data_IF_089717702345
#
_entry.id   IF_089717702345
#
_cell.length_a   1.000
_cell.length_b   1.000
_cell.length_c   1.000
_cell.angle_alpha   90.00
_cell.angle_beta   90.00
_cell.angle_gamma   90.00
#
_symmetry.space_group_name_H-M   'P 1'
#
loop_
_entity.id
_entity.type
_entity.pdbx_description
1 polymer ?
#
# COMPACT_ATOMS: atom_id res chain seq x y z
N UNK A 1 25.22 -31.09 45.76
CA UNK A 1 24.00 -31.09 45.41
C UNK A 1 23.62 -29.84 44.19
N UNK A 2 23.36 -30.49 43.32
CA UNK A 2 23.30 -29.47 41.90
C UNK A 2 21.90 -28.55 41.84
N UNK A 3 22.59 -27.10 41.90
CA UNK A 3 21.06 -26.47 41.32
C UNK A 3 20.62 -26.34 40.05
N UNK A 4 20.10 -27.03 39.35
CA UNK A 4 19.40 -26.98 38.19
C UNK A 4 19.09 -25.58 37.57
N UNK A 5 20.21 -25.20 36.97
CA UNK A 5 19.46 -23.86 36.20
C UNK A 5 19.05 -24.49 34.64
N UNK A 6 17.69 -24.22 34.29
CA UNK A 6 17.19 -24.31 32.99
C UNK A 6 16.49 -23.64 32.27
N UNK A 7 17.75 -22.19 31.70
CA UNK A 7 17.39 -21.71 30.96
C UNK A 7 16.24 -22.58 29.60
N UNK A 8 14.98 -21.81 29.62
CA UNK A 8 14.31 -22.09 28.47
C UNK A 8 14.31 -20.69 27.78
N UNK A 9 15.67 -20.48 26.55
CA UNK A 9 15.75 -20.11 25.79
C UNK A 9 15.29 -20.63 24.42
N UNK A 10 13.42 -20.58 24.19
CA UNK A 10 13.08 -20.55 23.02
C UNK A 10 13.76 -20.12 22.13
N UNK A 11 14.24 -20.31 21.13
CA UNK A 11 14.65 -19.40 20.24
C UNK A 11 13.75 -19.76 19.54
N UNK A 12 13.12 -18.25 18.91
CA UNK A 12 12.30 -17.87 17.92
C UNK A 12 12.95 -18.25 16.44
N UNK A 13 12.29 -18.65 15.48
CA UNK A 13 12.94 -19.10 14.91
C UNK A 13 12.33 -17.88 13.62
N UNK A 14 13.15 -17.17 13.57
CA UNK A 14 12.96 -16.39 12.14
C UNK A 14 12.11 -17.10 11.32
N UNK A 15 10.85 -16.94 10.86
CA UNK A 15 10.05 -17.12 9.96
C UNK A 15 10.88 -16.33 8.70
N UNK A 16 11.55 -16.92 8.15
CA UNK A 16 11.71 -16.45 6.70
C UNK A 16 10.49 -16.30 5.65
N UNK A 17 10.56 -14.90 5.86
CA UNK A 17 8.83 -15.00 5.03
C UNK A 17 9.51 -14.91 3.36
N UNK A 18 8.07 -16.28 3.22
CA UNK A 18 8.52 -16.68 1.94
C UNK A 18 8.27 -15.68 0.53
N UNK A 19 9.29 -15.54 0.05
CA UNK A 19 9.08 -14.48 -0.91
C UNK A 19 8.75 -15.04 -2.60
N UNK A 20 7.84 -14.30 -2.91
CA UNK A 20 7.97 -14.05 -4.89
C UNK A 20 7.05 -13.81 -5.64
N UNK A 21 7.53 -14.53 -6.23
CA UNK A 21 7.49 -13.41 -8.02
C UNK A 21 6.15 -13.48 -8.56
N UNK A 22 5.80 -12.98 -9.73
CA UNK A 22 4.81 -13.07 -10.46
C UNK A 22 4.32 -14.96 -10.78
N UNK A 23 4.88 -15.67 -11.07
CA UNK A 23 5.17 -16.61 -11.25
C UNK A 23 4.92 -17.67 -10.17
N UNK A 24 5.23 -17.29 -8.64
CA UNK A 24 4.89 -18.02 -7.58
C UNK A 24 3.23 -17.78 -7.52
N UNK A 25 2.42 -16.53 -7.63
CA UNK A 25 0.99 -16.11 -7.67
C UNK A 25 0.88 -16.93 -9.08
N UNK A 26 1.08 -17.07 -9.74
CA UNK A 26 0.36 -18.01 -11.15
C UNK A 26 0.70 -19.34 -10.87
N UNK A 27 1.25 -19.89 -9.85
CA UNK A 27 1.22 -21.31 -9.63
C UNK A 27 0.29 -21.77 -8.74
N UNK A 28 -0.15 -20.74 -8.01
CA UNK A 28 -1.63 -20.74 -7.08
C UNK A 28 -2.62 -20.77 -7.81
N UNK A 29 -3.16 -20.39 -8.93
CA UNK A 29 -4.09 -20.77 -9.76
C UNK A 29 -4.75 -21.99 -10.11
N UNK A 30 -6.36 -22.18 -9.71
CA UNK A 30 -7.03 -22.59 -9.95
C UNK A 30 -7.39 -22.52 -11.59
N UNK A 31 -7.94 -23.67 -12.59
CA UNK A 31 -8.13 -23.60 -14.12
C UNK A 31 -9.07 -22.10 -14.40
N UNK A 32 -10.20 -21.89 -13.93
CA UNK A 32 -10.56 -20.75 -13.53
C UNK A 32 -10.22 -19.10 -13.57
N UNK A 33 -9.35 -19.10 -12.69
CA UNK A 33 -8.70 -18.03 -12.31
C UNK A 33 -7.34 -18.05 -12.98
N UNK A 34 -6.64 -19.15 -13.87
CA UNK A 34 -5.90 -18.92 -14.98
C UNK A 34 -6.50 -18.32 -16.15
N UNK A 35 -7.96 -18.94 -16.82
CA UNK A 35 -8.13 -18.22 -17.48
C UNK A 35 -8.42 -16.93 -17.54
N UNK A 36 -9.07 -16.24 -16.39
CA UNK A 36 -9.65 -14.86 -15.82
C UNK A 36 -8.42 -14.11 -16.11
N UNK A 37 -7.56 -14.81 -15.81
CA UNK A 37 -6.05 -14.02 -15.48
C UNK A 37 -5.67 -14.01 -17.35
N UNK A 38 -5.40 -14.86 -17.91
CA UNK A 38 -4.83 -14.88 -19.14
C UNK A 38 -5.91 -13.76 -20.37
N UNK A 39 -7.18 -14.03 -20.26
CA UNK A 39 -8.37 -13.44 -21.07
C UNK A 39 -7.95 -12.02 -20.69
N UNK A 40 -7.40 -11.46 -19.34
CA UNK A 40 -7.45 -10.01 -18.96
C UNK A 40 -5.79 -9.54 -19.84
N UNK A 41 -4.65 -10.25 -19.44
CA UNK A 41 -3.32 -10.18 -20.06
C UNK A 41 -2.99 -10.20 -20.86
N UNK A 42 -3.54 -11.06 -22.27
CA UNK A 42 -3.61 -11.54 -23.42
C UNK A 42 -4.53 -11.67 -24.19
N UNK A 43 -5.61 -11.37 -24.15
CA UNK A 43 -6.75 -11.29 -24.79
C UNK A 43 -6.88 -12.81 -25.14
N UNK A 44 -6.81 -13.84 -24.10
CA UNK A 44 -7.76 -14.88 -24.56
C UNK A 44 -8.76 -14.84 -24.65
N UNK A 45 -9.50 -15.50 -26.64
CA UNK A 45 -10.64 -15.79 -26.61
C UNK A 45 -11.01 -16.92 -26.12
N UNK A 46 -12.91 -17.11 -26.50
CA UNK A 46 -13.59 -18.22 -25.52
C UNK A 46 -13.11 -19.74 -26.37
N UNK A 47 -12.71 -19.77 -27.52
CA UNK A 47 -12.70 -21.38 -27.85
C UNK A 47 -11.27 -21.99 -27.07
N UNK A 48 -10.02 -20.53 -27.16
CA UNK A 48 -8.65 -20.84 -26.18
C UNK A 48 -8.98 -21.15 -25.21
N UNK A 49 -9.89 -20.34 -24.61
CA UNK A 49 -10.46 -20.68 -22.66
C UNK A 49 -11.11 -22.48 -22.92
N UNK A 50 -11.85 -22.57 -23.66
CA UNK A 50 -12.05 -24.30 -23.45
C UNK A 50 -10.94 -24.90 -23.68
N UNK A 51 -9.90 -24.92 -24.68
CA UNK A 51 -8.99 -25.67 -24.39
C UNK A 51 -8.50 -26.10 -23.47
N UNK A 52 -7.93 -24.55 -22.95
CA UNK A 52 -7.81 -24.80 -21.25
C UNK A 52 -8.46 -25.27 -20.61
N UNK A 53 -9.56 -25.11 -20.27
CA UNK A 53 -10.47 -25.92 -19.17
C UNK A 53 -10.84 -27.58 -19.36
N UNK A 54 -10.68 -27.47 -20.95
CA UNK A 54 -10.53 -29.18 -20.96
C UNK A 54 -10.03 -29.67 -20.53
N UNK A 55 -8.35 -28.88 -21.09
CA UNK A 55 -7.14 -29.67 -20.75
C UNK A 55 -6.99 -29.85 -19.12
N UNK A 56 -7.71 -29.04 -18.49
CA UNK A 56 -7.40 -28.54 -16.88
C UNK A 56 -5.96 -28.13 -16.23
N UNK A 57 -5.63 -26.96 -17.37
CA UNK A 57 -4.67 -26.25 -17.38
C UNK A 57 -4.02 -25.24 -16.13
N UNK A 58 -3.67 -25.49 -14.82
CA UNK A 58 -3.57 -24.84 -13.57
C UNK A 58 -3.20 -24.16 -14.32
N UNK A 59 -2.53 -22.66 -13.04
CA UNK A 59 -1.40 -22.02 -13.28
C UNK A 59 0.04 -22.57 -13.39
N UNK A 60 0.13 -23.82 -11.99
CA UNK A 60 1.18 -24.43 -12.36
C UNK A 60 1.71 -25.31 -13.38
N UNK A 61 0.63 -26.10 -14.05
CA UNK A 61 0.88 -26.36 -15.02
C UNK A 61 1.35 -25.36 -16.35
N UNK A 62 0.60 -24.67 -16.24
CA UNK A 62 0.85 -23.41 -17.25
C UNK A 62 2.11 -22.62 -17.32
N UNK A 63 3.00 -22.47 -16.15
CA UNK A 63 3.88 -22.24 -16.72
C UNK A 63 4.86 -23.16 -17.05
N UNK A 64 5.18 -24.47 -16.91
CA UNK A 64 5.83 -24.64 -17.47
C UNK A 64 5.10 -26.06 -18.97
N UNK A 65 4.11 -25.39 -19.31
CA UNK A 65 3.75 -25.60 -21.00
C UNK A 65 4.90 -24.88 -22.14
N UNK A 66 5.25 -25.49 -23.12
CA UNK A 66 5.91 -24.78 -23.78
C UNK A 66 4.80 -24.74 -25.20
N UNK A 67 4.96 -23.88 -26.00
CA UNK A 67 4.90 -23.81 -27.83
C UNK A 67 4.00 -25.19 -27.59
N UNK A 68 4.85 -26.03 -28.18
CA UNK A 68 4.42 -27.46 -28.71
C UNK A 68 3.24 -28.02 -27.50
N UNK A 69 3.75 -27.78 -26.28
CA UNK A 69 2.39 -28.64 -25.40
C UNK A 69 1.54 -28.20 -25.79
N UNK A 70 1.48 -26.55 -25.74
CA UNK A 70 0.09 -25.74 -26.10
C UNK A 70 -0.87 -26.65 -27.41
N UNK A 71 0.08 -26.43 -28.48
CA UNK A 71 -0.08 -27.13 -30.15
C UNK A 71 -0.43 -28.39 -29.62
N UNK A 72 -0.29 -29.22 -29.08
CA UNK A 72 -0.43 -31.05 -28.87
C UNK A 72 -1.98 -31.06 -28.49
N UNK A 73 -2.30 -29.85 -27.47
CA UNK A 73 -3.63 -29.95 -26.77
C UNK A 73 -4.76 -29.09 -27.88
N UNK A 74 -4.37 -28.90 -28.92
CA UNK A 74 -4.89 -28.55 -30.21
C UNK A 74 -5.34 -26.65 -30.37
N UNK A 75 -4.07 -26.35 -29.45
CA UNK A 75 -4.50 -24.56 -29.35
C UNK A 75 -3.41 -24.13 -30.59
N UNK A 76 -4.27 -23.32 -31.56
CA UNK A 76 -3.59 -22.65 -32.66
C UNK A 76 -2.40 -21.55 -32.51
N UNK A 77 -1.44 -22.35 -33.82
CA UNK A 77 -0.32 -21.95 -33.48
C UNK A 77 0.57 -20.36 -33.09
N UNK A 78 -0.52 -19.94 -33.38
CA UNK A 78 -0.41 -18.27 -33.28
C UNK A 78 -0.36 -18.28 -31.55
N UNK A 79 -1.59 -18.27 -30.92
CA UNK A 79 -1.92 -18.51 -29.21
C UNK A 79 -0.75 -19.03 -28.58
N UNK A 80 -1.01 -20.41 -28.84
CA UNK A 80 0.52 -21.41 -28.14
C UNK A 80 1.52 -20.29 -28.13
N UNK A 81 1.97 -19.53 -29.01
CA UNK A 81 3.45 -19.34 -29.25
C UNK A 81 3.14 -17.87 -28.07
N UNK A 82 2.32 -17.19 -28.23
CA UNK A 82 2.08 -16.27 -27.56
C UNK A 82 1.98 -16.52 -25.83
N UNK A 83 1.20 -17.89 -25.25
CA UNK A 83 0.53 -17.96 -24.37
C UNK A 83 2.18 -19.24 -23.76
N UNK A 84 2.87 -19.91 -24.55
CA UNK A 84 4.24 -19.85 -23.91
C UNK A 84 5.51 -19.06 -23.66
N UNK A 85 5.22 -18.22 -24.46
CA UNK A 85 6.50 -16.88 -24.55
C UNK A 85 5.92 -16.18 -23.29
N UNK A 86 4.69 -15.81 -22.96
CA UNK A 86 4.15 -15.16 -21.36
C UNK A 86 4.55 -15.87 -20.38
N UNK A 87 4.34 -17.13 -20.59
CA UNK A 87 4.60 -17.98 -19.73
C UNK A 87 6.06 -18.26 -18.93
N UNK A 88 7.01 -17.78 -19.61
CA UNK A 88 8.21 -17.49 -19.99
C UNK A 88 8.73 -16.18 -19.19
N UNK A 89 8.19 -15.65 -19.58
CA UNK A 89 7.96 -13.81 -19.59
C UNK A 89 8.11 -13.69 -18.02
N UNK A 90 6.61 -14.96 -17.39
CA UNK A 90 6.43 -14.27 -16.19
C UNK A 90 7.45 -15.36 -15.37
N UNK A 91 8.23 -16.15 -15.33
CA UNK A 91 9.38 -17.04 -14.60
C UNK A 91 10.43 -16.18 -14.65
N UNK A 92 10.69 -15.56 -16.23
CA UNK A 92 12.17 -14.79 -16.21
C UNK A 92 12.12 -12.90 -15.67
N UNK A 93 10.54 -12.32 -15.44
CA UNK A 93 10.29 -11.02 -15.09
C UNK A 93 10.44 -11.35 -13.91
N UNK A 94 11.83 -10.75 -13.23
CA UNK A 94 11.63 -10.02 -11.68
C UNK A 94 10.57 -8.85 -11.80
N UNK A 95 9.80 -9.24 -10.36
CA UNK A 95 8.73 -8.29 -10.18
C UNK A 95 9.55 -6.36 -9.87
N UNK A 96 9.36 -6.12 -10.38
CA UNK A 96 9.27 -4.32 -10.42
C UNK A 96 9.51 -4.11 -9.30
N UNK A 97 11.14 -3.42 -9.39
CA UNK A 97 10.92 -2.68 -7.59
C UNK A 97 10.61 -1.52 -7.77
N UNK A 98 9.35 -1.08 -6.80
CA UNK A 98 8.73 0.03 -6.63
C UNK A 98 9.74 1.23 -6.87
N UNK A 99 11.17 1.16 -6.43
CA UNK A 99 12.09 1.89 -6.33
C UNK A 99 12.59 2.45 -7.71
N UNK A 100 11.87 1.26 -9.15
CA UNK A 100 12.28 2.05 -10.34
C UNK A 100 11.04 2.77 -11.09
N UNK A 101 10.07 3.38 -10.09
CA UNK A 101 9.12 4.09 -10.98
C UNK A 101 9.51 5.28 -10.83
N UNK A 102 10.29 6.19 -11.62
CA UNK A 102 11.52 7.17 -11.58
C UNK A 102 10.96 8.71 -12.79
N UNK A 103 10.23 8.01 -13.27
CA UNK A 103 9.84 9.55 -14.37
C UNK A 103 8.14 9.33 -14.25
N UNK A 104 8.18 10.57 -14.99
CA UNK A 104 6.56 11.17 -15.68
C UNK A 104 6.09 10.06 -16.14
N UNK A 105 6.49 9.49 -17.09
CA UNK A 105 6.41 8.21 -18.01
C UNK A 105 5.44 7.22 -16.94
N UNK A 106 6.65 6.79 -16.23
CA UNK A 106 6.10 6.06 -15.22
C UNK A 106 4.45 6.31 -14.68
N UNK A 107 4.64 7.23 -14.17
CA UNK A 107 3.48 7.98 -13.61
C UNK A 107 2.56 7.72 -14.79
N UNK A 108 2.28 8.35 -15.58
CA UNK A 108 1.15 8.13 -17.20
C UNK A 108 0.70 6.73 -17.06
N UNK A 109 1.58 5.64 -17.11
CA UNK A 109 1.70 4.24 -16.98
C UNK A 109 0.86 3.88 -15.71
N UNK A 110 1.27 4.38 -14.94
CA UNK A 110 0.55 3.75 -13.51
C UNK A 110 -0.91 4.59 -13.37
N UNK A 111 -1.42 5.67 -13.96
CA UNK A 111 -2.21 6.16 -14.02
C UNK A 111 -3.18 5.86 -15.04
N UNK A 112 -2.76 5.49 -15.98
CA UNK A 112 -3.35 4.68 -17.78
C UNK A 112 -4.30 3.55 -16.75
N UNK A 113 -3.38 2.67 -15.83
CA UNK A 113 -4.34 1.59 -15.67
C UNK A 113 -5.30 1.23 -14.53
N UNK A 114 -5.38 2.67 -14.13
CA UNK A 114 -6.83 2.99 -13.22
C UNK A 114 -7.60 4.25 -14.22
N UNK A 115 -7.60 4.30 -15.24
CA UNK A 115 -8.45 5.31 -16.19
C UNK A 115 -8.13 6.75 -15.98
N UNK A 116 -6.70 7.17 -15.25
CA UNK A 116 -6.94 8.35 -15.20
C UNK A 116 -5.39 8.91 -15.94
N UNK A 117 -5.66 10.11 -16.26
CA UNK A 117 -4.50 10.58 -17.85
C UNK A 117 -3.68 11.36 -16.81
N UNK A 118 -4.07 12.13 -15.84
CA UNK A 118 -2.82 12.85 -14.80
C UNK A 118 -3.53 12.94 -13.48
N UNK A 119 -2.91 13.34 -11.81
CA UNK A 119 -3.31 12.69 -11.19
C UNK A 119 -4.16 13.70 -10.29
N UNK A 120 -4.52 15.22 -10.86
CA UNK A 120 -6.00 15.70 -11.03
C UNK A 120 -7.19 15.01 -11.67
N UNK A 121 -7.03 13.99 -12.40
CA UNK A 121 -8.19 13.13 -13.16
C UNK A 121 -8.85 12.10 -12.11
N UNK A 122 -7.26 11.90 -11.05
CA UNK A 122 -7.66 11.00 -9.90
C UNK A 122 -9.28 10.78 -9.18
N UNK A 123 -10.54 10.53 -9.27
CA UNK A 123 -11.63 10.47 -8.53
C UNK A 123 -11.28 10.88 -6.70
N UNK A 124 -11.89 12.30 -7.06
CA UNK A 124 -11.74 12.35 -5.45
C UNK A 124 -12.76 11.51 -4.55
N UNK A 125 -12.51 10.87 -2.65
CA UNK A 125 -13.02 10.53 -2.24
C UNK A 125 -13.13 11.61 -0.37
N UNK A 126 -14.07 11.44 0.18
CA UNK A 126 -14.22 12.32 1.42
C UNK A 126 -13.39 11.30 2.83
N UNK A 127 -12.31 11.77 3.08
CA UNK A 127 -12.15 10.94 4.26
C UNK A 127 -12.73 11.34 5.82
N UNK A 128 -12.54 10.00 6.21
CA UNK A 128 -14.04 9.89 7.79
C UNK A 128 -12.24 10.85 8.53
N UNK A 129 -12.64 11.91 9.29
CA UNK A 129 -11.70 12.75 10.13
C UNK A 129 -12.49 12.42 11.99
N UNK A 130 -10.92 12.35 12.17
CA UNK A 130 -11.07 11.87 13.84
C UNK A 130 -10.89 12.69 14.30
N UNK A 131 -11.93 13.65 15.20
CA UNK A 131 -11.57 15.13 16.29
C UNK A 131 -10.64 15.06 17.36
N UNK A 132 -9.44 14.99 17.27
CA UNK A 132 -8.06 14.92 18.41
C UNK A 132 -8.80 16.23 19.11
N UNK A 133 -8.70 15.78 20.50
CA UNK A 133 -8.70 16.63 21.96
C UNK A 133 -7.14 17.70 21.77
N UNK A 134 -7.50 18.65 21.99
CA UNK A 134 -6.09 19.73 22.08
C UNK A 134 -5.14 19.31 23.23
N UNK A 135 -5.51 18.81 24.33
CA UNK A 135 -5.04 18.07 25.58
C UNK A 135 -4.70 16.72 25.20
N UNK A 136 -4.79 15.81 24.39
CA UNK A 136 -4.42 14.70 23.55
C UNK A 136 -2.98 14.73 24.15
N UNK A 137 -2.28 13.37 24.91
CA UNK A 137 -0.92 13.65 25.43
C UNK A 137 -0.15 13.03 24.14
N UNK A 138 -0.64 12.49 23.63
CA UNK A 138 0.20 11.75 21.88
C UNK A 138 0.05 12.94 21.74
N UNK A 139 -0.82 13.73 20.95
CA UNK A 139 -0.73 15.06 19.92
C UNK A 139 0.16 15.81 20.68
N UNK A 140 0.27 16.47 22.14
CA UNK A 140 1.24 17.19 22.53
C UNK A 140 2.27 16.79 22.13
N UNK A 141 2.76 15.09 22.83
CA UNK A 141 4.23 14.41 22.61
C UNK A 141 4.50 14.77 21.05
N UNK A 142 3.38 14.42 20.27
CA UNK A 142 4.06 14.98 18.85
C UNK A 142 4.30 16.26 18.28
N UNK A 143 3.91 17.42 18.75
CA UNK A 143 4.29 18.68 18.35
C UNK A 143 5.48 18.72 18.85
N UNK A 144 5.95 18.02 20.30
CA UNK A 144 7.37 18.70 21.34
C UNK A 144 8.07 17.83 20.36
N UNK A 145 8.24 17.16 19.95
CA UNK A 145 9.18 16.15 18.76
C UNK A 145 9.01 16.99 17.97
N UNK A 146 8.53 17.52 17.18
CA UNK A 146 8.28 18.38 15.86
C UNK A 146 9.39 19.41 16.30
N UNK A 147 8.84 20.26 17.38
CA UNK A 147 9.97 21.00 17.78
C UNK A 147 11.08 21.40 17.92
N UNK A 148 11.57 20.22 18.74
CA UNK A 148 13.00 19.79 18.98
C UNK A 148 13.94 19.59 17.87
N UNK A 149 13.02 18.53 16.53
CA UNK A 149 13.14 18.42 15.80
C UNK A 149 13.68 19.32 14.67
N UNK A 150 12.97 20.62 14.80
CA UNK A 150 12.75 21.72 14.07
C UNK A 150 13.91 22.82 14.38
N UNK A 151 14.01 22.74 15.70
CA UNK A 151 15.36 23.40 16.29
C UNK A 151 16.84 22.92 16.21
N UNK A 152 16.25 21.72 16.04
CA UNK A 152 18.07 21.08 15.50
C UNK A 152 18.41 20.51 14.04
N UNK A 153 17.15 20.44 13.15
CA UNK A 153 17.13 20.25 11.66
C UNK A 153 17.05 22.05 10.95
N UNK A 154 16.63 22.50 11.38
CA UNK A 154 16.08 23.91 10.86
C UNK A 154 14.99 23.75 9.82
N UNK A 155 14.48 24.67 8.92
CA UNK A 155 13.03 25.22 8.08
C UNK A 155 13.15 24.15 7.17
N UNK A 156 12.26 23.33 6.58
CA UNK A 156 12.07 22.11 6.05
C UNK A 156 11.83 22.37 4.49
N UNK A 157 12.59 23.40 4.01
CA UNK A 157 11.94 23.76 2.71
C UNK A 157 12.80 23.18 1.77
N UNK A 158 14.08 23.15 1.88
CA UNK A 158 14.94 22.35 0.87
C UNK A 158 15.79 20.54 1.54
N UNK A 159 15.37 20.12 2.58
CA UNK A 159 15.72 19.20 3.63
C UNK A 159 15.97 17.82 2.50
N UNK A 160 16.66 17.29 3.00
CA UNK A 160 16.97 15.79 2.15
C UNK A 160 15.59 14.85 3.05
N UNK A 161 15.86 13.48 1.83
CA UNK A 161 14.68 12.86 1.99
C UNK A 161 14.62 12.10 3.68
N UNK A 162 15.42 11.83 4.31
CA UNK A 162 16.41 11.14 5.84
C UNK A 162 15.37 12.62 6.96
N UNK A 163 15.47 13.71 6.70
CA UNK A 163 15.13 14.77 7.14
C UNK A 163 13.73 14.60 7.38
N UNK A 164 13.13 14.89 6.07
CA UNK A 164 11.50 14.74 5.77
C UNK A 164 10.97 13.61 6.60
N UNK A 165 11.52 12.32 6.56
CA UNK A 165 11.36 11.08 7.35
C UNK A 165 10.99 11.44 8.49
N UNK A 166 12.02 12.05 9.11
CA UNK A 166 12.13 12.39 10.93
C UNK A 166 10.77 12.98 11.42
N UNK A 167 9.93 13.87 10.53
CA UNK A 167 9.13 14.42 10.91
C UNK A 167 7.69 13.59 10.20
N UNK A 168 7.79 12.93 9.37
CA UNK A 168 6.65 12.13 9.21
C UNK A 168 6.33 10.99 10.02
N UNK A 169 7.88 10.05 9.92
CA UNK A 169 7.92 9.15 11.70
C UNK A 169 6.95 9.77 13.16
N UNK A 170 7.78 11.40 12.99
CA UNK A 170 6.38 11.35 14.39
C UNK A 170 5.34 11.69 14.42
N UNK A 171 4.88 12.21 12.99
CA UNK A 171 2.77 12.25 13.42
C UNK A 171 2.80 10.78 12.89
N UNK A 172 3.05 10.09 12.16
CA UNK A 172 2.07 8.72 12.02
C UNK A 172 2.33 7.97 13.23
N UNK A 173 3.72 7.94 13.71
CA UNK A 173 3.76 7.19 15.48
C UNK A 173 2.67 7.76 16.38
N UNK A 174 2.30 8.94 16.89
CA UNK A 174 1.76 9.54 17.36
C UNK A 174 -0.42 9.40 17.24
N UNK A 175 -0.21 9.51 15.60
CA UNK A 175 -1.34 8.43 15.17
C UNK A 175 -1.97 7.52 15.40
N UNK A 176 -0.72 6.66 14.91
CA UNK A 176 -0.72 5.07 15.40
C UNK A 176 -1.10 4.91 16.94
N UNK A 177 -0.43 5.62 17.89
CA UNK A 177 -0.83 5.85 19.45
C UNK A 177 -2.11 5.93 19.53
N UNK A 178 -2.21 7.21 19.02
CA UNK A 178 -3.94 7.46 19.33
C UNK A 178 -5.47 6.51 18.60
N UNK A 179 -4.95 5.74 17.64
CA UNK A 179 -5.86 5.22 17.02
C UNK A 179 -5.92 3.77 17.82
N UNK A 180 -4.73 2.98 18.53
CA UNK A 180 -4.80 2.00 19.64
C UNK A 180 -5.44 2.35 20.98
N UNK A 181 -5.35 3.73 21.08
CA UNK A 181 -6.05 4.11 22.28
C UNK A 181 -7.41 4.23 22.45
N UNK A 182 -7.73 4.94 20.98
CA UNK A 182 -9.30 5.08 21.11
C UNK A 182 -9.90 3.38 20.53
N UNK A 183 -9.20 2.77 19.73
CA UNK A 183 -9.86 1.15 19.14
C UNK A 183 -9.58 0.46 20.49
N UNK A 184 -8.49 0.04 21.24
CA UNK A 184 -8.10 -0.85 21.73
C UNK A 184 -7.52 -2.01 21.15
N UNK A 185 -7.75 -1.79 19.99
CA UNK A 185 -7.04 -2.43 19.00
C UNK A 185 -5.11 -2.80 18.77
N UNK A 186 -4.86 -4.04 18.66
CA UNK A 186 -3.60 -3.72 18.01
C UNK A 186 -2.89 -3.54 16.72
N UNK A 187 -2.46 -2.27 16.72
CA UNK A 187 -2.01 -1.66 15.73
C UNK A 187 -0.73 -1.97 15.71
N UNK A 188 0.17 -2.00 14.19
CA UNK A 188 2.18 -1.39 14.39
C UNK A 188 2.05 -0.91 13.13
N UNK A 189 2.83 -0.02 13.05
CA UNK A 189 3.66 0.42 12.28
C UNK A 189 5.25 -0.27 11.93
N UNK A 190 5.29 -0.27 10.82
CA UNK A 190 6.61 -1.35 10.63
C UNK A 190 7.15 0.13 9.09
N UNK A 191 8.59 0.75 9.60
CA UNK A 191 9.59 1.25 8.46
C UNK A 191 10.40 0.30 7.56
N UNK A 192 10.19 0.56 6.71
CA UNK A 192 11.21 0.13 5.94
C UNK A 192 10.76 -1.27 5.80
N UNK A 193 9.39 -1.72 5.35
CA UNK A 193 8.64 -2.94 5.51
C UNK A 193 8.71 -3.44 4.03
N UNK A 194 8.68 -4.49 3.89
CA UNK A 194 9.52 -5.31 2.53
C UNK A 194 7.75 -6.14 1.89
N UNK A 195 7.40 -5.54 1.06
CA UNK A 195 5.85 -6.13 0.19
C UNK A 195 6.37 -6.70 -0.90
N UNK A 196 5.93 -7.77 -1.07
CA UNK A 196 6.10 -8.40 -2.54
C UNK A 196 4.84 -8.44 -3.22
N UNK A 197 4.56 -7.60 -4.40
CA UNK A 197 3.41 -7.91 -5.28
C UNK A 197 3.50 -8.61 -6.22
N UNK A 198 2.13 -9.22 -7.01
CA UNK A 198 2.76 -9.38 -8.27
C UNK A 198 3.66 -9.32 -9.01
N UNK A 199 3.04 -7.92 -9.70
CA UNK A 199 3.98 -7.18 -10.71
C UNK A 199 4.99 -6.24 -9.87
N UNK A 200 4.95 -5.87 -8.39
CA UNK A 200 6.23 -5.08 -7.87
C UNK A 200 6.05 -5.79 -6.50
N UNK A 201 7.80 -5.30 -6.07
CA UNK A 201 8.28 -5.16 -4.85
C UNK A 201 9.39 -3.98 -4.55
N UNK A 202 9.44 -3.94 -2.73
CA UNK A 202 10.30 -3.96 -2.58
C UNK A 202 9.96 -3.15 -0.94
N UNK A 203 10.85 -2.26 -0.68
CA UNK A 203 10.14 -1.94 0.90
C UNK A 203 9.81 -0.70 0.41
N UNK A 204 8.60 -0.54 1.26
CA UNK A 204 7.72 0.68 1.56
C UNK A 204 8.37 1.75 2.72
N UNK A 205 8.14 2.74 2.59
CA UNK A 205 9.04 3.79 4.17
C UNK A 205 8.27 3.56 5.50
N UNK A 206 6.88 3.36 5.35
CA UNK A 206 6.23 2.75 6.29
C UNK A 206 5.03 2.22 6.25
N UNK A 207 4.76 0.79 6.78
CA UNK A 207 3.52 -0.13 6.23
C UNK A 207 2.47 -0.01 8.15
N UNK A 208 1.38 0.92 7.38
CA UNK A 208 0.68 0.54 9.05
C UNK A 208 -0.41 -1.04 8.62
N UNK A 209 -0.78 -1.37 9.56
CA UNK A 209 -1.42 -2.54 9.95
C UNK A 209 -2.36 -3.36 11.04
N UNK A 210 -2.66 -4.66 11.53
CA UNK A 210 -2.65 -5.22 12.35
C UNK A 210 -2.70 -6.63 11.73
N UNK A 211 -2.47 -7.23 13.01
CA UNK A 211 -1.92 -8.51 12.50
C UNK A 211 -1.34 -8.92 11.40
N UNK A 212 -1.46 -9.62 10.24
CA UNK A 212 -1.19 -9.81 8.93
C UNK A 212 -1.77 -9.10 8.24
N UNK A 213 -2.52 -8.49 8.16
CA UNK A 213 -3.49 -7.26 7.42
C UNK A 213 -2.82 -6.01 7.37
N UNK A 214 -2.22 -5.30 5.78
CA UNK A 214 -2.03 -4.03 5.92
C UNK A 214 -3.24 -3.20 5.49
N UNK A 215 -2.76 -1.90 5.98
CA UNK A 215 -4.28 -1.19 6.59
C UNK A 215 -3.59 0.37 5.50
N UNK A 216 -2.15 0.74 5.71
CA UNK A 216 -2.31 1.93 5.25
C UNK A 216 -0.60 2.25 4.88
N UNK A 217 -0.32 2.82 3.71
CA UNK A 217 0.98 2.46 3.17
C UNK A 217 1.80 4.12 2.81
N UNK A 218 2.77 4.37 3.88
CA UNK A 218 3.23 5.92 3.39
C UNK A 218 4.06 5.96 2.84
N UNK A 219 5.00 6.82 2.03
CA UNK A 219 5.50 6.95 0.68
C UNK A 219 6.01 7.93 0.82
N UNK A 220 7.46 8.06 1.59
CA UNK A 220 8.27 9.90 1.55
C UNK A 220 8.81 10.16 0.04
N UNK A 221 8.96 11.57 -0.10
CA UNK A 221 9.67 12.25 -1.09
C UNK A 221 10.20 13.48 -0.35
N UNK A 222 11.44 13.97 -1.21
CA UNK A 222 11.98 15.20 -0.87
C UNK A 222 11.14 16.15 -1.77
N UNK A 223 10.33 16.38 -3.00
CA UNK A 223 9.87 17.31 -4.13
C UNK A 223 9.21 16.30 -5.15
N UNK A 224 9.85 15.31 -5.57
CA UNK A 224 9.13 14.48 -6.34
C UNK A 224 7.83 13.92 -6.27
N UNK A 225 6.89 14.28 -6.27
CA UNK A 225 5.29 13.90 -5.32
C UNK A 225 4.86 13.19 -6.50
N UNK A 226 5.56 13.22 -7.57
CA UNK A 226 5.01 12.56 -9.17
C UNK A 226 5.28 11.53 -9.04
N UNK A 227 6.28 10.71 -8.79
CA UNK A 227 7.11 9.87 -8.37
C UNK A 227 6.72 8.87 -7.44
N UNK A 228 6.18 9.80 -6.26
CA UNK A 228 6.04 9.35 -4.65
C UNK A 228 4.20 9.01 -5.24
N UNK A 229 3.81 9.26 -6.18
CA UNK A 229 2.42 8.62 -6.69
C UNK A 229 2.64 7.82 -7.51
N UNK A 230 3.59 7.53 -8.41
CA UNK A 230 3.30 5.85 -9.23
C UNK A 230 3.71 4.95 -7.98
N UNK A 231 4.70 5.11 -7.18
CA UNK A 231 5.61 4.28 -6.61
C UNK A 231 4.35 3.66 -5.05
N UNK A 232 3.84 4.78 -4.27
CA UNK A 232 2.71 4.24 -3.74
C UNK A 232 1.29 3.63 -4.10
N UNK A 233 0.99 3.84 -5.39
CA UNK A 233 -0.51 3.21 -5.81
C UNK A 233 0.54 1.64 -6.18
N UNK A 234 1.11 1.72 -6.67
CA UNK A 234 1.74 0.03 -7.15
C UNK A 234 2.39 -1.07 -5.67
N UNK A 235 2.69 0.08 -4.55
CA UNK A 235 2.57 -0.45 -3.20
C UNK A 235 1.12 -0.62 -2.90
N UNK A 236 0.22 -0.05 -2.61
CA UNK A 236 -1.47 -0.44 -2.17
C UNK A 236 -1.78 -1.40 -2.87
N UNK A 237 -1.53 -1.12 -4.89
CA UNK A 237 -1.67 -2.64 -5.30
C UNK A 237 -1.58 -4.05 -4.32
N UNK A 238 -0.11 -3.73 -4.57
CA UNK A 238 0.87 -5.28 -3.83
C UNK A 238 0.49 -5.51 -2.54
N UNK A 239 0.23 -4.46 -1.37
CA UNK A 239 -0.18 -4.82 -0.33
C UNK A 239 -1.72 -5.12 -0.43
N UNK A 240 -2.30 -5.04 -1.31
CA UNK A 240 -4.20 -5.66 -1.50
C UNK A 240 -4.00 -6.73 -1.86
N UNK A 241 -3.04 -7.33 -2.79
CA UNK A 241 -2.43 -8.51 -2.85
C UNK A 241 -2.01 -9.45 -1.88
N UNK A 242 -1.17 -9.04 -0.99
CA UNK A 242 -0.88 -9.24 0.15
C UNK A 242 -1.34 -9.87 1.42
N UNK A 243 -2.72 -8.79 1.58
CA UNK A 243 -3.75 -9.41 2.02
C UNK A 243 -4.87 -10.37 1.65
N UNK A 244 -4.88 -10.25 0.50
CA UNK A 244 -5.58 -11.55 -0.50
C UNK A 244 -5.46 -12.80 -0.39
N UNK A 245 -3.69 -12.90 -0.32
CA UNK A 245 -3.33 -14.04 -0.04
C UNK A 245 -3.37 -14.97 1.00
N UNK A 246 -3.52 -14.11 2.04
CA UNK A 246 -3.80 -14.47 3.86
C UNK A 246 -4.74 -14.57 4.03
N UNK A 247 -6.25 -14.95 3.16
CA UNK A 247 -7.42 -14.79 3.35
C UNK A 247 -7.96 -16.64 2.71
N UNK A 248 -8.90 -17.10 3.31
CA UNK A 248 -9.13 -18.38 3.35
C UNK A 248 -9.78 -18.37 1.92
N UNK A 249 -9.32 -19.51 0.51
CA UNK A 249 -10.52 -19.63 -0.54
C UNK A 249 -11.53 -19.28 -1.27
N UNK A 250 -12.61 -19.22 -0.10
CA UNK A 250 -13.89 -19.34 -0.09
C UNK A 250 -15.06 -18.63 -0.34
N UNK A 251 -14.40 -17.00 -0.41
CA UNK A 251 -15.35 -16.19 -0.16
C UNK A 251 -14.90 -15.19 -1.29
N UNK A 252 -15.64 -14.14 -1.84
CA UNK A 252 -15.80 -13.15 -2.71
C UNK A 252 -14.94 -11.85 -1.65
N UNK A 253 -13.89 -12.24 -2.23
CA UNK A 253 -12.81 -11.33 -1.56
C UNK A 253 -12.88 -9.47 -2.07
N UNK A 254 -13.18 -9.00 -1.05
CA UNK A 254 -13.28 -7.36 -0.61
C UNK A 254 -12.16 -6.75 0.24
N UNK A 255 -11.08 -5.63 -0.17
CA UNK A 255 -10.66 -5.09 0.80
C UNK A 255 -10.30 -3.90 0.17
N UNK A 256 -9.60 -2.48 0.84
CA UNK A 256 -8.97 -1.54 0.37
C UNK A 256 -7.41 -1.27 0.99
N UNK A 257 -6.81 -0.30 0.68
CA UNK A 257 -5.47 0.17 1.09
C UNK A 257 -5.43 1.76 0.81
N UNK A 258 -5.07 2.11 2.00
CA UNK A 258 -4.84 3.62 2.21
C UNK A 258 -3.67 4.24 1.92
N UNK A 259 -3.73 4.83 0.86
CA UNK A 259 -2.03 5.53 0.39
C UNK A 259 -1.87 6.54 1.05
N UNK A 260 -0.51 7.06 1.52
CA UNK A 260 0.00 8.17 1.76
C UNK A 260 1.18 8.85 1.05
N UNK A 261 1.20 9.46 0.64
CA UNK A 261 2.39 10.10 -0.64
C UNK A 261 2.42 11.54 0.48
N UNK A 262 4.03 11.61 1.22
CA UNK A 262 4.15 13.06 1.44
C UNK A 262 5.84 13.57 1.35
N UNK A 263 6.01 14.74 1.11
CA UNK A 263 6.98 15.32 1.79
C UNK A 263 7.73 15.90 2.68
N UNK A 264 6.47 15.05 4.37
CA UNK A 264 6.66 16.25 5.00
C UNK A 264 5.74 17.52 5.23
N UNK A 265 5.76 18.13 4.09
CA UNK A 265 5.29 19.52 4.41
C UNK A 265 4.07 19.51 3.49
N UNK A 266 3.69 18.54 2.54
CA UNK A 266 2.72 18.21 2.14
C UNK A 266 2.15 16.68 1.89
N UNK A 267 1.22 16.46 1.97
CA UNK A 267 0.04 15.20 2.80
C UNK A 267 -0.97 14.72 1.95
N UNK A 268 -0.79 14.02 0.65
CA UNK A 268 -1.34 13.55 -0.05
C UNK A 268 -2.27 12.07 0.88
N UNK A 269 -3.47 11.64 0.38
CA UNK A 269 -4.30 10.51 1.16
C UNK A 269 -5.39 9.93 -0.17
N UNK A 270 -4.87 8.51 -0.63
CA UNK A 270 -5.04 7.72 -1.55
C UNK A 270 -5.96 6.48 -0.49
N UNK A 271 -7.18 6.59 -1.69
CA UNK A 271 -7.84 5.20 -1.46
C UNK A 271 -7.72 4.30 -2.48
N UNK A 272 -6.97 3.08 -2.21
CA UNK A 272 -6.85 2.25 -3.19
C UNK A 272 -7.86 1.24 -3.19
N UNK A 273 -8.52 0.48 -4.19
CA UNK A 273 -9.52 -0.85 -4.22
C UNK A 273 -9.75 -1.60 -5.22
N UNK A 274 -9.97 -2.50 -5.86
CA UNK A 274 -9.66 -3.63 -6.92
C UNK A 274 -10.66 -3.05 -8.00
N UNK A 275 -11.66 -2.17 -8.03
CA UNK A 275 -12.60 -1.15 -8.75
C UNK A 275 -11.56 0.07 -9.05
N UNK A 276 -10.47 0.37 -8.35
CA UNK A 276 -9.69 1.86 -8.79
C UNK A 276 -9.00 2.40 -7.92
N UNK A 277 -8.47 3.94 -7.85
CA UNK A 277 -7.79 4.46 -7.05
C UNK A 277 -8.46 5.91 -6.93
N UNK A 278 -8.77 6.54 -5.46
CA UNK A 278 -8.79 7.85 -5.62
C UNK A 278 -8.11 8.82 -4.53
N UNK A 279 -8.65 10.04 -4.26
CA UNK A 279 -7.64 11.02 -4.14
C UNK A 279 -8.67 11.84 -2.61
N UNK A 280 -8.12 12.41 -1.61
CA UNK A 280 -8.94 13.06 -1.11
C UNK A 280 -9.49 14.40 -1.44
N UNK A 281 -8.11 15.29 -1.91
CA UNK A 281 -7.83 16.49 -2.14
C UNK A 281 -7.29 17.02 -3.41
N UNK A 282 -7.85 17.91 -4.42
CA UNK A 282 -6.61 18.22 -5.51
C UNK A 282 -5.87 18.99 -4.57
N UNK A 283 -5.75 19.70 -3.78
CA UNK A 283 -5.00 20.40 -2.48
C UNK A 283 -4.09 19.70 -1.62
N UNK A 284 -2.51 19.46 -1.44
CA UNK A 284 -2.97 18.68 -0.35
C UNK A 284 -2.98 19.51 1.12
N UNK A 285 -2.47 18.60 2.33
CA UNK A 285 -2.78 19.45 3.20
C UNK A 285 -1.12 19.61 3.64
N UNK A 286 -0.99 20.95 3.84
CA UNK A 286 0.62 21.05 4.15
C UNK A 286 0.43 21.90 5.33
N UNK A 287 1.61 21.15 5.55
CA UNK A 287 2.34 21.78 7.20
C UNK A 287 3.54 22.46 7.02
N UNK A 288 4.01 23.57 7.53
CA UNK A 288 4.88 24.22 7.41
C UNK A 288 5.68 24.71 8.66
N UNK A 289 7.01 24.23 8.34
CA UNK A 289 8.07 23.75 9.73
C UNK A 289 9.24 24.85 9.39
N UNK A 290 8.69 25.96 9.88
CA UNK A 290 9.97 27.20 9.80
C UNK A 290 10.39 27.42 11.28
N UNK A 291 11.73 27.81 11.27
CA UNK A 291 12.07 28.22 13.04
C UNK A 291 11.66 29.28 13.44
N UNK A 292 10.93 30.26 12.95
CA UNK A 292 10.10 31.25 13.55
C UNK A 292 8.55 30.85 14.30
N UNK A 293 8.50 29.64 13.90
CA UNK A 293 7.12 29.06 14.58
C UNK A 293 7.78 28.44 16.02
N UNK A 294 9.13 28.16 16.41
CA UNK A 294 9.75 28.06 17.41
C UNK A 294 9.52 29.24 18.78
N UNK A 295 9.00 30.41 17.87
CA UNK A 295 8.65 31.27 19.23
C UNK A 295 7.17 31.44 19.60
N UNK A 296 7.59 31.07 20.65
CA UNK A 296 5.92 31.00 21.94
C UNK A 296 5.13 32.24 21.61
N UNK A 297 3.98 31.74 21.41
CA UNK A 297 2.57 32.79 20.68
C UNK A 297 3.07 33.20 19.81
N UNK A 298 3.76 32.49 18.62
CA UNK A 298 3.49 33.86 17.13
C UNK A 298 2.66 33.08 16.37
N UNK A 299 2.61 33.42 15.41
CA UNK A 299 1.13 32.79 14.42
C UNK A 299 1.47 31.66 13.51
N UNK A 300 3.34 31.96 13.37
CA UNK A 300 3.97 30.43 13.03
C UNK A 300 3.57 29.19 13.91
N UNK A 301 3.90 29.70 14.86
CA UNK A 301 3.33 28.45 16.28
C UNK A 301 1.86 27.78 15.96
N UNK A 302 0.99 28.90 16.01
CA UNK A 302 -0.43 28.41 15.65
C UNK A 302 -1.00 27.70 14.65
N UNK A 303 -0.27 28.11 13.43
CA UNK A 303 -0.30 27.64 12.27
C UNK A 303 0.23 26.32 12.24
N UNK A 304 1.47 26.09 12.76
CA UNK A 304 2.13 24.95 12.61
C UNK A 304 1.21 23.73 13.85
N UNK A 305 0.60 24.09 15.00
CA UNK A 305 -0.17 23.71 15.57
C UNK A 305 -1.54 22.87 14.74
N UNK A 306 -2.24 24.08 14.14
CA UNK A 306 -3.28 23.94 13.44
C UNK A 306 -2.94 22.76 12.65
N UNK A 307 -1.82 22.77 11.63
CA UNK A 307 -1.75 21.80 10.28
C UNK A 307 -1.57 20.94 11.01
N UNK A 308 -0.47 20.35 11.63
CA UNK A 308 -0.14 19.53 12.29
C UNK A 308 -1.53 18.59 12.76
N UNK A 309 -2.44 19.27 13.64
CA UNK A 309 -3.65 19.15 14.36
C UNK A 309 -4.42 18.23 13.01
N UNK A 310 -4.92 18.87 12.36
CA UNK A 310 -5.59 18.45 10.51
C UNK A 310 -5.06 17.55 9.53
N UNK A 311 -3.69 16.90 9.76
CA UNK A 311 -2.77 15.87 9.15
C UNK A 311 -3.15 14.79 9.68
N UNK A 312 -3.53 15.02 11.51
CA UNK A 312 -3.29 14.23 12.78
C UNK A 312 -4.53 12.82 12.77
N UNK A 313 -5.51 14.36 12.53
CA UNK A 313 -7.11 13.99 12.28
C UNK A 313 -7.98 13.65 11.00
N UNK A 314 -6.60 13.12 10.13
CA UNK A 314 -7.08 12.32 8.54
C UNK A 314 -6.53 11.41 9.20
N UNK A 315 -5.44 11.16 9.08
CA UNK A 315 -4.52 10.04 9.68
C UNK A 315 -5.55 8.70 10.99
N UNK A 316 -5.83 9.55 11.75
CA UNK A 316 -6.44 8.98 12.79
C UNK A 316 -7.70 8.35 12.16
N UNK A 317 -8.23 9.19 11.86
CA UNK A 317 -9.87 8.93 11.13
C UNK A 317 -9.96 7.70 10.06
N UNK A 318 -9.02 7.64 9.20
CA UNK A 318 -8.81 6.85 8.60
C UNK A 318 -8.12 5.48 9.07
N UNK A 319 -7.05 5.60 9.80
CA UNK A 319 -6.28 4.45 10.83
C UNK A 319 -7.68 3.84 11.45
N UNK A 320 -8.78 4.60 12.47
CA UNK A 320 -9.61 4.02 12.76
C UNK A 320 -10.92 3.37 12.27
N UNK A 321 -11.50 3.95 11.16
CA UNK A 321 -12.06 3.20 10.39
C UNK A 321 -11.67 1.64 9.78
N UNK A 322 -10.62 1.70 9.44
CA UNK A 322 -9.79 0.70 8.88
C UNK A 322 -9.91 -0.44 9.79
N UNK A 323 -9.35 -0.20 11.05
CA UNK A 323 -9.04 -1.17 12.07
C UNK A 323 -10.85 -1.37 12.42
N UNK A 324 -11.92 -0.70 12.50
CA UNK A 324 -13.39 -0.64 13.17
C UNK A 324 -14.15 -1.46 12.09
N UNK A 325 -13.79 -1.67 10.78
CA UNK A 325 -14.52 -2.05 9.44
C UNK A 325 -14.60 -3.64 9.83
N UNK A 326 -15.85 -3.81 9.95
CA UNK A 326 -15.61 -5.64 10.17
C UNK A 326 -15.28 -6.67 8.66
N UNK A 327 -14.68 -7.89 9.08
CA UNK A 327 -13.89 -7.98 7.72
C UNK A 327 -14.95 -8.60 7.01
N UNK A 328 -16.14 -9.31 6.74
CA UNK A 328 -16.66 -9.36 5.83
C UNK A 328 -16.69 -8.25 4.82
N UNK A 329 -16.49 -9.16 2.99
CA UNK A 329 -16.33 -8.58 1.68
C UNK A 329 -17.56 -7.48 1.97
N UNK A 330 -18.64 -7.78 2.13
CA UNK A 330 -20.13 -7.09 1.69
C UNK A 330 -19.84 -5.09 2.55
N UNK A 331 -19.32 -5.88 4.02
CA UNK A 331 -19.29 -4.55 4.77
C UNK A 331 -18.04 -3.70 4.36
N UNK A 332 -17.27 -4.14 3.82
CA UNK A 332 -15.84 -3.46 3.59
C UNK A 332 -16.33 -2.38 2.10
N UNK A 333 -16.96 -3.25 1.76
CA UNK A 333 -18.08 -2.65 -0.01
C UNK A 333 -18.18 -1.44 0.37
N UNK A 334 -19.46 -1.54 1.34
CA UNK A 334 -20.57 -0.46 1.71
C UNK A 334 -19.84 0.35 2.38
N UNK A 335 -18.82 0.10 3.48
CA UNK A 335 -17.66 0.99 3.78
C UNK A 335 -17.05 2.21 3.23
N UNK A 336 -16.33 1.28 1.97
CA UNK A 336 -15.66 2.07 0.87
C UNK A 336 -16.42 3.41 -0.23
N UNK A 337 -18.10 2.79 -0.35
CA UNK A 337 -19.33 3.47 -1.24
C UNK A 337 -19.81 4.90 0.17
N UNK A 338 -19.78 4.18 1.29
CA UNK A 338 -19.32 6.36 1.88
C UNK A 338 -18.62 6.71 2.05
N UNK A 339 -17.67 6.61 1.25
CA UNK A 339 -16.20 7.64 0.95
C UNK A 339 -16.88 8.72 0.15
N UNK A 340 -18.07 7.97 -1.10
CA UNK A 340 -18.00 8.90 -2.25
C UNK A 340 -19.83 9.35 -2.40
N UNK A 341 -20.54 9.07 -0.84
CA UNK A 341 -21.67 9.42 -0.58
C UNK A 341 -21.74 11.18 0.07
N UNK A 342 -22.14 12.28 -0.61
CA UNK A 342 -22.01 13.59 -0.40
C UNK A 342 -22.93 13.59 0.93
#
# INVERSE_FOLDING_TARGET
MKVKNTKSQKQHKTHKTETGTLAEEIETYGVNDLISFLEKQKGLDYDDAEIIRKEKINGHAFLKFTTKKFRDCGMPGGTAMILADFAKECKEKKSRAFSSYRTKKDLKEVLEKYGAGRIEDIPQFSPRIHKIDEKDESFLHCLKDIRIKLSNMGTVNQSNEAIRCEYISAILHACVHITKNLTGKYIRINPQFEIIGGESTGRVDYAIGALEELFCITEGKQFQIDIGFAQNIMQCESAYRTNKRKQKADDAFYDYIFGIVTTATEWYFLLYTPDGISCTSKNPLSIRFVESALKEGSEEEKELYKSVKRVMEVIVGLLKDRVDVEKMPVVKKQRVCSYFEE
#
